data_IF_777393038205
#
_entry.id   IF_777393038205
#
_cell.length_a   1.000
_cell.length_b   1.000
_cell.length_c   1.000
_cell.angle_alpha   90.00
_cell.angle_beta   90.00
_cell.angle_gamma   90.00
#
_symmetry.space_group_name_H-M   'P 1'
#
loop_
_entity.id
_entity.type
_entity.pdbx_description
1 polymer ?
#
# COMPACT_ATOMS: atom_id res chain seq x y z
N UNK A 1 -17.41 45.81 -51.81
CA UNK A 1 -17.84 45.08 -52.25
C UNK A 1 -16.98 44.15 -52.57
N UNK A 2 -15.62 44.16 -51.51
CA UNK A 2 -14.69 43.20 -51.46
C UNK A 2 -14.50 42.48 -50.24
N UNK A 3 -15.69 42.97 -49.16
CA UNK A 3 -15.80 41.77 -48.13
C UNK A 3 -16.74 40.33 -48.83
N UNK A 4 -17.56 40.30 -49.52
CA UNK A 4 -17.95 38.76 -49.63
C UNK A 4 -16.87 38.01 -51.39
N UNK A 5 -15.91 38.90 -51.76
CA UNK A 5 -14.48 38.24 -52.21
C UNK A 5 -14.30 37.90 -51.23
N UNK A 6 -13.70 37.86 -50.47
CA UNK A 6 -12.81 37.97 -49.18
C UNK A 6 -13.26 36.59 -48.43
N UNK A 7 -14.90 36.17 -48.55
CA UNK A 7 -14.97 35.28 -47.71
C UNK A 7 -15.36 34.11 -48.56
N UNK A 8 -15.64 34.50 -49.62
CA UNK A 8 -15.64 33.81 -51.04
C UNK A 8 -14.41 32.48 -50.84
N UNK A 9 -13.01 33.65 -51.22
CA UNK A 9 -11.66 33.16 -51.00
C UNK A 9 -11.34 32.47 -49.05
N UNK A 10 -11.61 32.44 -48.42
CA UNK A 10 -11.99 32.30 -47.12
C UNK A 10 -12.67 30.35 -47.28
N UNK A 11 -13.87 30.38 -47.83
CA UNK A 11 -14.54 29.28 -47.66
C UNK A 11 -13.77 28.50 -48.79
N UNK A 12 -13.40 28.57 -50.01
CA UNK A 12 -12.65 28.24 -51.17
C UNK A 12 -11.07 27.32 -50.73
N UNK A 13 -10.58 28.26 -49.55
CA UNK A 13 -9.12 27.83 -49.04
C UNK A 13 -9.77 26.42 -48.02
N UNK A 14 -10.73 26.78 -46.99
CA UNK A 14 -10.97 25.74 -46.33
C UNK A 14 -11.53 24.35 -46.48
N UNK A 15 -12.27 24.65 -47.92
CA UNK A 15 -12.69 23.42 -48.38
C UNK A 15 -11.83 23.05 -49.18
N UNK A 16 -10.63 23.48 -50.16
CA UNK A 16 -9.15 22.95 -49.84
C UNK A 16 -8.66 22.03 -49.42
N UNK A 17 -8.69 22.82 -47.76
CA UNK A 17 -7.69 22.55 -46.98
C UNK A 17 -8.17 20.88 -46.52
N UNK A 18 -9.62 20.78 -46.60
CA UNK A 18 -10.20 20.00 -46.24
C UNK A 18 -10.58 18.31 -47.27
N UNK A 19 -9.94 18.88 -48.51
CA UNK A 19 -10.23 17.49 -49.68
C UNK A 19 -11.84 17.58 -49.91
N UNK A 20 -13.02 18.85 -49.83
CA UNK A 20 -13.93 18.51 -50.00
C UNK A 20 -14.10 18.73 -51.55
N UNK A 21 -14.52 17.99 -52.28
CA UNK A 21 -15.01 18.15 -53.87
C UNK A 21 -16.30 18.90 -53.84
N UNK A 22 -16.32 20.34 -53.97
CA UNK A 22 -17.17 21.33 -53.94
C UNK A 22 -16.02 22.40 -54.91
N UNK A 23 -16.85 22.78 -56.03
CA UNK A 23 -15.79 23.80 -57.19
C UNK A 23 -16.32 25.13 -57.02
N UNK A 24 -15.46 25.79 -57.50
CA UNK A 24 -15.61 27.42 -57.31
C UNK A 24 -16.61 27.27 -57.90
N UNK A 25 -17.34 27.12 -59.08
CA UNK A 25 -18.53 27.21 -59.73
C UNK A 25 -19.80 26.97 -58.57
N UNK A 26 -20.19 25.97 -57.85
CA UNK A 26 -20.70 25.85 -57.48
C UNK A 26 -20.87 26.77 -55.75
N UNK A 27 -20.09 27.22 -55.52
CA UNK A 27 -19.89 28.22 -54.30
C UNK A 27 -20.03 29.53 -55.12
N UNK A 28 -19.80 29.91 -56.20
CA UNK A 28 -19.49 31.54 -56.88
C UNK A 28 -21.01 31.85 -57.10
N UNK A 29 -22.11 31.09 -57.60
CA UNK A 29 -23.34 31.04 -57.73
C UNK A 29 -24.20 30.95 -56.59
N UNK A 30 -24.29 30.58 -55.12
CA UNK A 30 -24.44 30.86 -53.87
C UNK A 30 -23.90 32.20 -53.78
N UNK A 31 -22.93 33.17 -54.29
CA UNK A 31 -22.34 34.62 -54.21
C UNK A 31 -23.09 35.62 -54.74
N UNK A 32 -23.21 35.49 -55.98
CA UNK A 32 -23.87 35.22 -57.62
C UNK A 32 -25.81 35.99 -56.82
N UNK A 33 -26.54 35.27 -55.79
CA UNK A 33 -27.89 35.54 -55.70
C UNK A 33 -27.99 36.61 -54.30
N UNK A 34 -28.44 37.72 -54.62
CA UNK A 34 -28.39 38.93 -53.98
C UNK A 34 -29.19 38.43 -52.25
N UNK A 35 -30.26 38.08 -53.02
CA UNK A 35 -30.59 37.29 -51.51
C UNK A 35 -30.33 36.11 -50.44
N UNK A 36 -29.38 35.43 -51.36
CA UNK A 36 -28.43 34.26 -50.50
C UNK A 36 -27.07 34.63 -50.06
N UNK A 37 -26.74 35.65 -50.94
CA UNK A 37 -25.02 36.08 -50.35
C UNK A 37 -25.30 36.76 -48.80
N UNK A 38 -26.11 37.46 -48.34
CA UNK A 38 -26.33 37.66 -46.75
C UNK A 38 -26.08 36.81 -45.52
N UNK A 39 -26.94 35.72 -45.99
CA UNK A 39 -27.30 34.41 -45.09
C UNK A 39 -26.26 33.29 -44.96
N UNK A 40 -24.88 33.38 -46.67
CA UNK A 40 -24.32 32.81 -46.60
C UNK A 40 -23.14 33.54 -45.90
N UNK A 41 -22.66 34.34 -46.05
CA UNK A 41 -22.13 35.44 -45.32
C UNK A 41 -21.85 34.94 -43.81
N UNK A 42 -23.13 35.31 -43.23
CA UNK A 42 -23.29 35.03 -41.74
C UNK A 42 -22.87 33.78 -41.61
N UNK A 43 -23.21 32.57 -42.18
CA UNK A 43 -22.82 30.98 -41.81
C UNK A 43 -21.77 30.98 -41.71
N UNK A 44 -20.91 32.11 -43.27
CA UNK A 44 -19.41 31.07 -43.32
C UNK A 44 -18.91 32.27 -41.53
N UNK A 45 -18.85 33.44 -41.70
CA UNK A 45 -18.49 33.67 -40.11
C UNK A 45 -19.17 32.85 -38.80
N UNK A 46 -20.11 32.53 -39.02
CA UNK A 46 -20.52 31.68 -37.43
C UNK A 46 -20.24 30.53 -37.53
N UNK A 47 -19.84 29.03 -38.52
CA UNK A 47 -19.58 27.92 -38.92
C UNK A 47 -17.76 27.99 -38.54
N UNK A 48 -17.31 28.82 -39.60
CA UNK A 48 -15.70 29.12 -40.35
C UNK A 48 -14.82 29.87 -39.86
N UNK A 49 -14.87 29.98 -37.97
CA UNK A 49 -13.73 30.39 -37.80
C UNK A 49 -12.80 29.77 -36.97
N UNK A 50 -11.81 30.29 -36.92
CA UNK A 50 -10.35 29.11 -36.57
C UNK A 50 -10.78 28.71 -35.63
N UNK A 51 -11.68 28.08 -34.00
CA UNK A 51 -11.88 27.67 -33.35
C UNK A 51 -12.75 26.68 -33.57
N UNK A 52 -13.76 26.82 -34.55
CA UNK A 52 -14.64 26.16 -35.35
C UNK A 52 -14.22 24.95 -35.93
N UNK A 53 -12.95 25.43 -36.71
CA UNK A 53 -12.47 24.62 -37.25
C UNK A 53 -11.35 23.74 -36.91
N UNK A 54 -11.38 22.34 -36.95
CA UNK A 54 -10.36 20.88 -36.67
C UNK A 54 -9.08 21.30 -37.50
N UNK A 55 -8.00 21.54 -37.00
CA UNK A 55 -6.98 21.70 -37.43
C UNK A 55 -6.34 20.43 -38.31
N UNK A 56 -5.47 20.31 -38.82
CA UNK A 56 -4.90 18.96 -40.14
C UNK A 56 -4.82 17.74 -39.21
N UNK A 57 -4.17 18.58 -38.00
CA UNK A 57 -3.81 17.53 -37.12
C UNK A 57 -4.90 16.86 -36.14
N UNK A 58 -5.59 17.54 -35.71
CA UNK A 58 -7.13 16.91 -35.46
C UNK A 58 -8.27 16.64 -35.74
N UNK A 59 -8.48 16.98 -37.31
CA UNK A 59 -9.06 15.88 -38.27
C UNK A 59 -8.28 14.87 -38.58
N UNK A 60 -6.56 15.03 -38.78
CA UNK A 60 -6.00 13.21 -38.48
C UNK A 60 -6.37 12.45 -37.59
N UNK A 61 -6.16 13.12 -36.28
CA UNK A 61 -6.55 12.45 -35.07
C UNK A 61 -7.89 11.32 -35.35
N UNK A 62 -9.01 12.52 -35.34
CA UNK A 62 -9.88 11.68 -35.39
C UNK A 62 -10.68 11.04 -36.61
N UNK A 63 -10.02 10.86 -37.60
CA UNK A 63 -9.99 10.01 -38.91
C UNK A 63 -9.01 9.03 -38.83
N UNK A 64 -7.99 8.47 -37.91
CA UNK A 64 -6.77 7.73 -37.94
C UNK A 64 -7.71 6.57 -36.59
N UNK A 65 -8.48 7.03 -35.51
CA UNK A 65 -8.62 6.43 -34.43
C UNK A 65 -10.17 6.59 -34.34
N UNK A 66 -11.24 5.98 -35.41
CA UNK A 66 -12.48 6.21 -35.41
C UNK A 66 -13.17 5.28 -34.63
N UNK A 67 -12.54 4.37 -34.04
CA UNK A 67 -13.06 3.10 -32.94
C UNK A 67 -12.17 3.61 -31.92
N UNK A 68 -12.73 4.04 -30.75
CA UNK A 68 -11.37 3.74 -29.66
C UNK A 68 -10.95 3.01 -28.89
N UNK A 69 -9.32 3.14 -28.95
CA UNK A 69 -8.72 1.87 -28.32
C UNK A 69 -7.66 2.94 -27.98
N UNK A 70 -7.24 3.04 -26.88
CA UNK A 70 -6.69 2.19 -25.79
C UNK A 70 -5.22 2.08 -26.51
N UNK A 71 -4.05 2.36 -26.25
CA UNK A 71 -2.95 1.80 -25.68
C UNK A 71 -1.81 3.17 -25.17
N UNK A 72 -1.71 2.55 -23.79
CA UNK A 72 -0.44 2.59 -23.23
C UNK A 72 0.12 4.51 -22.59
N UNK A 73 -0.04 4.56 -21.38
CA UNK A 73 0.92 4.78 -20.53
C UNK A 73 1.34 6.52 -20.68
N UNK A 74 1.21 7.09 -19.15
CA UNK A 74 1.78 7.89 -18.76
C UNK A 74 1.12 9.38 -19.26
N UNK A 75 0.31 9.30 -17.98
CA UNK A 75 -0.42 10.82 -17.38
C UNK A 75 -1.36 11.40 -18.47
N UNK A 76 -2.50 11.17 -19.00
CA UNK A 76 -3.44 11.90 -19.31
C UNK A 76 -3.43 13.36 -19.28
N UNK A 77 -4.18 13.89 -19.63
CA UNK A 77 -4.22 15.88 -19.90
C UNK A 77 -5.43 15.46 -18.59
N UNK A 78 -5.25 16.44 -18.09
CA UNK A 78 -6.09 16.94 -16.76
C UNK A 78 -7.76 17.43 -17.63
N UNK A 79 -8.89 16.76 -17.63
CA UNK A 79 -9.98 17.49 -18.27
C UNK A 79 -10.46 16.39 -19.41
N UNK A 80 -10.70 15.11 -18.98
CA UNK A 80 -11.56 14.28 -19.68
C UNK A 80 -12.67 13.74 -18.47
N UNK A 81 -13.86 13.67 -19.18
CA UNK A 81 -14.99 13.17 -17.77
C UNK A 81 -14.85 11.15 -17.52
N UNK A 82 -14.42 11.06 -16.57
CA UNK A 82 -14.06 9.87 -15.58
C UNK A 82 -15.39 8.67 -16.51
N UNK A 83 -14.72 7.94 -17.58
CA UNK A 83 -15.78 6.68 -17.93
C UNK A 83 -16.72 6.11 -16.59
N UNK A 84 -17.80 5.62 -16.75
CA UNK A 84 -17.99 4.20 -16.05
C UNK A 84 -16.90 3.46 -16.04
N UNK A 85 -16.42 2.50 -16.39
CA UNK A 85 -15.26 1.70 -16.76
C UNK A 85 -13.99 2.36 -15.59
N UNK A 86 -13.90 3.41 -15.66
CA UNK A 86 -12.71 3.99 -14.32
C UNK A 86 -13.55 3.85 -12.89
N UNK A 87 -14.59 4.24 -13.18
CA UNK A 87 -15.02 4.03 -11.92
C UNK A 87 -15.64 2.45 -11.23
N UNK A 88 -15.82 1.84 -11.82
CA UNK A 88 -16.18 0.29 -11.83
C UNK A 88 -14.73 -0.02 -11.37
N UNK A 89 -13.40 0.31 -11.94
CA UNK A 89 -12.07 -0.71 -12.04
C UNK A 89 -11.93 0.60 -10.48
N UNK A 90 -11.71 1.87 -9.86
CA UNK A 90 -11.30 2.19 -9.10
C UNK A 90 -12.93 1.88 -8.00
N UNK A 91 -13.60 1.50 -8.15
CA UNK A 91 -14.48 0.27 -7.11
C UNK A 91 -13.84 -1.26 -6.66
N UNK A 92 -13.61 -1.33 -7.76
CA UNK A 92 -12.45 -2.92 -7.60
C UNK A 92 -11.13 -2.60 -6.94
N UNK A 93 -10.38 -1.47 -7.19
CA UNK A 93 -9.63 -0.88 -6.45
C UNK A 93 -9.63 -0.75 -5.00
N UNK A 94 -10.81 -0.66 -4.90
CA UNK A 94 -10.79 0.19 -3.17
C UNK A 94 -11.37 -1.53 -2.39
N UNK A 95 -12.51 -2.30 -2.83
CA UNK A 95 -12.82 -3.22 -2.60
C UNK A 95 -11.59 -3.96 -2.38
N UNK A 96 -10.94 -4.40 -3.38
CA UNK A 96 -9.70 -4.95 -3.05
C UNK A 96 -8.98 -4.40 -2.25
N UNK A 97 -8.87 -3.25 -1.78
CA UNK A 97 -8.24 -2.56 -0.31
C UNK A 97 -8.10 -2.83 0.76
N UNK A 98 -9.70 -2.94 0.96
CA UNK A 98 -11.00 -2.76 1.96
C UNK A 98 -10.45 -4.42 2.48
N UNK A 99 -10.73 -5.15 1.14
CA UNK A 99 -10.62 -6.73 1.65
C UNK A 99 -9.06 -7.33 2.37
N UNK A 100 -8.07 -6.75 1.82
CA UNK A 100 -6.90 -6.79 2.27
C UNK A 100 -7.00 -6.03 4.04
N UNK A 101 -6.91 -4.88 3.89
CA UNK A 101 -7.06 -4.07 5.15
C UNK A 101 -8.15 -5.36 6.56
N UNK A 102 -9.16 -5.59 6.01
CA UNK A 102 -9.95 -6.63 6.79
C UNK A 102 -9.00 -7.96 7.34
N UNK A 103 -8.37 -8.49 6.09
CA UNK A 103 -7.84 -9.67 6.25
C UNK A 103 -6.34 -9.28 7.63
N UNK A 104 -6.13 -8.18 7.26
CA UNK A 104 -4.62 -7.84 8.35
C UNK A 104 -5.35 -7.62 9.73
N UNK A 105 -6.88 -6.80 9.89
CA UNK A 105 -7.43 -6.88 10.94
C UNK A 105 -7.70 -7.80 11.72
N UNK A 106 -8.06 -9.22 10.85
CA UNK A 106 -8.26 -10.35 11.84
C UNK A 106 -7.36 -10.81 12.05
N UNK A 107 -6.08 -11.01 11.57
CA UNK A 107 -4.36 -11.60 11.72
C UNK A 107 -4.07 -10.81 12.98
N UNK A 108 -4.40 -9.33 12.97
CA UNK A 108 -3.97 -8.91 14.23
C UNK A 108 -4.69 -9.61 15.49
N UNK A 109 -6.23 -9.51 15.48
CA UNK A 109 -7.07 -9.82 16.64
C UNK A 109 -6.90 -11.09 17.00
N UNK A 110 -6.19 -11.93 15.86
CA UNK A 110 -5.71 -13.11 15.95
C UNK A 110 -4.46 -13.63 16.89
N UNK A 111 -3.89 -12.52 16.93
CA UNK A 111 -2.33 -12.08 17.16
C UNK A 111 -2.57 -11.77 18.89
N UNK A 112 -3.30 -10.48 18.69
CA UNK A 112 -3.14 -10.19 20.08
C UNK A 112 -4.04 -11.03 21.10
N UNK A 113 -5.15 -11.52 20.34
CA UNK A 113 -6.13 -12.80 21.43
C UNK A 113 -5.00 -13.67 21.87
N UNK A 114 -4.01 -14.31 21.23
CA UNK A 114 -2.95 -15.78 21.47
C UNK A 114 -2.09 -14.92 22.41
N UNK A 115 -1.54 -13.20 22.27
CA UNK A 115 -0.72 -12.79 23.18
C UNK A 115 -1.36 -12.32 24.74
N UNK A 116 -2.52 -12.24 24.50
CA UNK A 116 -3.35 -12.43 25.89
C UNK A 116 -3.49 -13.33 26.27
N UNK A 117 -3.92 -14.16 25.90
CA UNK A 117 -3.80 -15.67 26.62
C UNK A 117 -2.37 -16.30 27.01
N UNK A 118 -1.43 -16.15 26.06
CA UNK A 118 0.01 -16.02 26.70
C UNK A 118 0.52 -15.34 27.90
N UNK A 119 0.14 -14.18 28.14
CA UNK A 119 0.20 -13.15 29.06
C UNK A 119 -0.59 -13.94 30.31
N UNK A 120 -1.64 -13.93 30.14
CA UNK A 120 -2.68 -14.70 31.30
C UNK A 120 -2.13 -16.13 31.86
N UNK A 121 -1.65 -17.16 30.72
CA UNK A 121 -0.81 -18.15 31.21
C UNK A 121 0.64 -18.29 32.46
N UNK A 122 1.12 -17.00 31.70
CA UNK A 122 2.16 -16.55 32.37
C UNK A 122 1.89 -15.57 33.56
N UNK A 123 1.03 -14.79 33.66
CA UNK A 123 0.54 -14.52 34.99
C UNK A 123 0.42 -15.67 36.08
N UNK A 124 0.16 -16.85 35.25
CA UNK A 124 -0.58 -17.71 36.37
C UNK A 124 0.61 -18.74 36.99
N UNK A 125 1.51 -18.77 35.70
CA UNK A 125 2.91 -19.33 36.06
C UNK A 125 3.89 -18.85 37.01
N UNK A 126 4.78 -17.11 36.68
CA UNK A 126 5.75 -15.97 36.78
C UNK A 126 4.89 -16.07 38.80
N UNK A 127 5.96 -16.48 39.49
CA UNK A 127 5.90 -16.12 40.57
C UNK A 127 5.85 -16.35 42.04
N UNK A 128 4.70 -17.27 42.13
CA UNK A 128 3.99 -17.42 43.75
C UNK A 128 4.71 -18.61 43.83
N UNK A 129 4.48 -19.65 43.46
CA UNK A 129 4.14 -21.18 43.71
C UNK A 129 5.45 -21.71 43.42
N UNK A 130 6.08 -21.87 41.72
CA UNK A 130 6.68 -22.67 41.67
C UNK A 130 8.51 -21.80 42.25
N UNK A 131 8.31 -20.69 42.12
CA UNK A 131 9.44 -19.83 42.85
C UNK A 131 9.73 -20.15 44.53
N UNK A 132 8.58 -20.05 45.14
CA UNK A 132 8.45 -20.56 46.79
C UNK A 132 8.70 -22.06 46.72
N UNK A 133 8.53 -22.95 45.95
CA UNK A 133 8.45 -24.27 45.86
C UNK A 133 9.97 -24.83 45.92
N UNK A 134 10.60 -24.20 44.97
CA UNK A 134 11.96 -24.39 44.56
C UNK A 134 12.93 -23.28 45.26
N UNK A 135 12.50 -22.59 46.72
CA UNK A 135 13.00 -22.04 47.78
C UNK A 135 12.92 -22.85 48.28
N UNK A 136 11.50 -23.42 48.74
CA UNK A 136 11.47 -24.58 49.81
C UNK A 136 12.18 -25.44 50.03
N UNK A 137 12.02 -26.32 48.54
CA UNK A 137 13.64 -27.48 48.30
C UNK A 137 14.74 -27.11 49.11
N UNK A 138 15.37 -26.24 48.37
CA UNK A 138 16.46 -25.83 49.12
C UNK A 138 16.71 -24.95 49.85
N UNK A 139 16.16 -24.56 51.14
CA UNK A 139 15.90 -24.40 52.27
C UNK A 139 16.37 -26.18 53.15
N UNK A 140 14.90 -26.95 52.91
CA UNK A 140 15.45 -28.24 53.24
C UNK A 140 16.52 -28.89 52.93
N UNK A 141 17.46 -29.09 51.55
CA UNK A 141 18.52 -29.70 51.00
C UNK A 141 19.63 -28.75 52.13
N UNK A 142 19.85 -27.55 52.15
CA UNK A 142 20.58 -26.32 52.87
C UNK A 142 20.48 -27.38 54.56
N UNK A 143 19.25 -27.63 55.03
CA UNK A 143 19.77 -28.02 56.51
C UNK A 143 19.74 -29.15 56.52
N UNK A 144 19.58 -30.21 55.70
CA UNK A 144 19.81 -31.73 55.80
C UNK A 144 21.74 -31.64 55.78
N UNK A 145 21.92 -30.89 54.81
CA UNK A 145 23.45 -30.69 54.28
C UNK A 145 23.99 -30.15 56.06
N UNK A 146 23.53 -29.31 56.47
CA UNK A 146 24.10 -28.59 57.51
C UNK A 146 24.04 -29.53 58.35
N UNK A 147 23.39 -30.56 58.80
CA UNK A 147 23.05 -31.50 60.13
C UNK A 147 24.13 -32.67 59.52
N UNK A 148 24.22 -33.05 58.07
CA UNK A 148 25.32 -34.06 57.64
C UNK A 148 26.82 -33.42 58.23
N UNK A 149 27.40 -32.04 57.92
CA UNK A 149 28.13 -31.79 57.85
C UNK A 149 28.76 -31.85 59.86
N UNK A 150 27.78 -30.66 60.55
CA UNK A 150 27.58 -30.95 61.81
C UNK A 150 27.97 -32.65 62.69
N UNK A 151 27.45 -33.57 61.90
CA UNK A 151 27.44 -34.73 62.34
C UNK A 151 29.06 -35.31 61.92
N UNK A 152 29.39 -34.95 60.58
CA UNK A 152 31.15 -35.32 60.21
C UNK A 152 31.59 -34.56 60.67
N UNK A 153 31.71 -33.55 61.30
CA UNK A 153 32.48 -32.39 62.21
C UNK A 153 32.47 -33.28 63.48
N UNK A 154 31.75 -33.53 64.35
CA UNK A 154 31.40 -34.83 65.86
C UNK A 154 32.00 -35.86 65.34
N UNK A 155 32.04 -36.07 64.11
CA UNK A 155 32.81 -37.38 64.08
C UNK A 155 34.53 -37.50 64.10
N UNK A 156 34.52 -36.45 63.01
CA UNK A 156 36.23 -36.17 63.00
C UNK A 156 36.58 -35.81 64.53
N UNK A 157 35.69 -34.85 65.11
CA UNK A 157 36.65 -34.17 66.34
C UNK A 157 36.93 -35.57 67.42
N UNK A 158 35.62 -36.58 67.54
CA UNK A 158 35.73 -37.60 68.06
C UNK A 158 37.11 -38.65 68.08
N UNK A 159 37.40 -38.90 66.67
CA UNK A 159 38.36 -39.71 66.31
C UNK A 159 39.42 -39.04 66.51
N UNK A 160 39.34 -37.52 66.23
CA UNK A 160 41.01 -36.88 66.87
C UNK A 160 41.33 -36.47 67.98
N UNK A 161 40.05 -36.08 69.26
CA UNK A 161 40.66 -36.82 70.50
C UNK A 161 40.72 -38.49 70.69
N UNK A 162 40.32 -39.58 70.43
CA UNK A 162 40.47 -40.69 70.33
C UNK A 162 41.75 -41.26 69.87
N UNK A 163 42.10 -40.81 68.82
CA UNK A 163 43.85 -40.23 68.45
C UNK A 163 44.60 -39.88 69.18
N UNK A 164 44.59 -38.43 69.97
CA UNK A 164 45.28 -38.06 70.82
C UNK A 164 45.09 -38.65 72.47
N UNK A 165 44.08 -39.41 72.98
CA UNK A 165 44.35 -40.46 73.95
C UNK A 165 45.08 -41.50 73.91
N UNK A 166 45.09 -41.87 72.52
CA UNK A 166 45.56 -43.17 72.62
C UNK A 166 47.99 -43.13 71.91
N UNK A 167 47.72 -41.65 71.34
CA UNK A 167 49.26 -40.99 71.66
C UNK A 167 49.35 -41.23 72.95
N UNK A 168 49.14 -40.22 73.68
CA UNK A 168 49.44 -40.27 75.27
C UNK A 168 49.38 -41.47 75.91
N UNK A 169 48.66 -42.36 75.50
CA UNK A 169 48.72 -43.66 76.27
C UNK A 169 49.96 -44.28 75.89
N UNK A 170 49.89 -44.35 74.91
CA UNK A 170 51.54 -44.69 73.91
C UNK A 170 52.83 -44.35 74.93
N UNK A 171 52.43 -43.40 74.76
CA UNK A 171 54.13 -42.32 75.35
C UNK A 171 54.24 -42.71 77.30
N UNK A 172 52.74 -42.85 77.62
CA UNK A 172 52.72 -43.47 79.04
C UNK A 172 53.99 -44.69 79.56
N UNK A 173 53.15 -45.61 78.42
CA UNK A 173 53.42 -47.41 78.43
C UNK A 173 55.27 -47.02 78.02
N UNK A 174 55.59 -46.23 77.43
CA UNK A 174 57.20 -46.08 76.71
C UNK A 174 58.13 -45.48 77.58
N UNK A 175 57.54 -45.15 79.26
CA UNK A 175 58.42 -44.51 79.91
C UNK A 175 58.26 -45.23 81.44
#
# INVERSE_FOLDING_TARGET
>A
MTAAAGQLQHLLRVLDERDISLGHDDVAWAFDHNETKPKITSWVHEYLFAPTLLTKEELHYHTTHPDGTENCTGHGPTGRPLSDSDFEAAIASLEASTAAIDKQCQLLETQKQALTELKARNTNRDGSTAARDRQKKLVREKAQLDFAVDELADALQSKLQASIKQIDASQQLAS
#
